data_IF_641757911326
#
_entry.id   IF_641757911326
#
_cell.length_a   1.000
_cell.length_b   1.000
_cell.length_c   1.000
_cell.angle_alpha   90.00
_cell.angle_beta   90.00
_cell.angle_gamma   90.00
#
_symmetry.space_group_name_H-M   'P 1'
#
loop_
_entity.id
_entity.type
_entity.pdbx_description
1 polymer ?
#
# COMPACT_ATOMS: atom_id res chain seq x y z
N UNK A 1 12.08 -17.35 -3.95
CA UNK A 1 11.41 -16.89 -4.27
C UNK A 1 9.86 -16.95 -4.73
N UNK A 2 8.75 -16.86 -3.72
CA UNK A 2 7.44 -17.28 -4.72
C UNK A 2 7.36 -16.05 -5.33
N UNK A 3 6.93 -16.56 -6.67
CA UNK A 3 6.32 -15.95 -7.98
C UNK A 3 5.30 -14.58 -7.88
N UNK A 4 5.75 -13.51 -7.74
CA UNK A 4 4.41 -12.43 -7.27
C UNK A 4 3.45 -12.93 -8.11
N UNK A 5 2.49 -12.95 -7.97
CA UNK A 5 1.22 -13.27 -8.73
C UNK A 5 0.75 -11.88 -9.21
N UNK A 6 0.14 -10.88 -8.16
CA UNK A 6 -0.21 -9.35 -8.80
C UNK A 6 0.70 -8.21 -7.58
N UNK A 7 1.23 -7.42 -8.68
CA UNK A 7 1.28 -6.11 -7.90
C UNK A 7 0.27 -4.80 -8.14
N UNK A 8 0.18 -4.44 -6.81
CA UNK A 8 -0.79 -3.46 -6.48
C UNK A 8 0.27 -2.23 -6.76
N UNK A 9 0.07 -1.26 -7.52
CA UNK A 9 0.96 -0.01 -7.30
C UNK A 9 -0.14 1.11 -7.10
N UNK A 10 0.58 1.92 -6.17
CA UNK A 10 -0.54 2.95 -5.90
C UNK A 10 0.31 4.47 -5.69
N UNK A 11 0.19 5.20 -6.45
CA UNK A 11 0.86 6.50 -6.33
C UNK A 11 -0.02 7.46 -5.54
N UNK A 12 0.87 8.16 -4.15
CA UNK A 12 0.14 8.63 -3.58
C UNK A 12 0.98 10.04 -3.08
N UNK A 13 0.02 11.15 -3.04
CA UNK A 13 -0.20 12.83 -3.20
C UNK A 13 -0.60 13.44 -1.95
N UNK A 14 0.15 13.61 -0.95
CA UNK A 14 -0.80 14.01 0.25
C UNK A 14 -2.28 13.24 0.56
N UNK A 15 -1.67 11.96 1.03
CA UNK A 15 -2.76 11.00 1.27
C UNK A 15 -2.80 10.41 2.72
N UNK A 16 -2.11 11.14 3.71
CA UNK A 16 -1.92 10.78 4.91
C UNK A 16 -3.41 10.54 5.61
N UNK A 17 -4.27 10.66 5.51
CA UNK A 17 -5.65 10.75 5.85
C UNK A 17 -6.26 9.39 5.29
N UNK A 18 -6.22 9.28 4.38
CA UNK A 18 -6.82 7.70 3.36
C UNK A 18 -5.95 6.39 2.96
N UNK A 19 -4.79 6.83 2.64
CA UNK A 19 -4.23 5.56 2.83
C UNK A 19 -3.47 4.41 3.95
N UNK A 20 -4.25 5.14 4.95
CA UNK A 20 -4.25 4.04 6.26
C UNK A 20 -5.42 2.66 5.76
N UNK A 21 -6.39 3.50 5.93
CA UNK A 21 -8.02 3.05 5.78
C UNK A 21 -8.13 1.78 4.34
N UNK A 22 -7.06 2.64 3.29
CA UNK A 22 -7.08 1.80 1.81
C UNK A 22 -5.96 0.72 1.70
N UNK A 23 -4.84 0.86 2.53
CA UNK A 23 -4.09 -0.34 3.03
C UNK A 23 -4.73 -1.55 3.85
N UNK A 24 -5.32 -1.22 4.85
CA UNK A 24 -6.30 -2.29 5.77
C UNK A 24 -7.37 -2.83 4.52
N UNK A 25 -7.90 -2.24 3.77
CA UNK A 25 -8.74 -2.85 2.94
C UNK A 25 -8.43 -3.86 2.07
N UNK A 26 -7.09 -3.26 0.92
CA UNK A 26 -6.38 -4.10 0.80
C UNK A 26 -5.85 -5.35 1.18
N UNK A 27 -5.10 -5.36 2.31
CA UNK A 27 -4.58 -6.49 2.57
C UNK A 27 -5.68 -7.47 3.45
N UNK A 28 -7.10 -6.88 3.99
CA UNK A 28 -8.00 -7.62 4.26
C UNK A 28 -8.97 -8.43 2.93
N UNK A 29 -8.22 -7.89 1.94
CA UNK A 29 -9.20 -8.79 0.62
C UNK A 29 -7.94 -9.49 0.58
N UNK A 30 -6.75 -9.14 0.20
CA UNK A 30 -5.74 -10.10 -0.41
C UNK A 30 -5.36 -11.02 0.33
N UNK A 31 -5.09 -10.63 1.41
CA UNK A 31 -4.98 -12.08 2.06
C UNK A 31 -5.47 -13.33 2.51
N UNK A 32 -7.05 -12.56 1.43
CA UNK A 32 -7.98 -14.19 1.83
C UNK A 32 -7.37 -15.01 0.38
N UNK A 33 -6.56 -14.77 -0.86
CA UNK A 33 -6.47 -15.09 -1.87
C UNK A 33 -5.46 -16.15 -1.69
N UNK A 34 -5.59 -17.66 -2.80
CA UNK A 34 -4.17 -18.16 -2.78
C UNK A 34 -3.81 -17.82 -3.96
N UNK A 35 -2.78 -16.99 -4.01
CA UNK A 35 -1.73 -15.93 -4.53
C UNK A 35 -0.82 -15.02 -3.73
N UNK A 36 0.17 -15.11 -4.27
CA UNK A 36 1.26 -13.82 -3.86
C UNK A 36 1.11 -12.70 -3.94
N UNK A 37 1.05 -11.83 -3.70
CA UNK A 37 1.00 -10.13 -3.84
C UNK A 37 1.85 -9.55 -3.42
N UNK A 38 2.20 -8.24 -3.81
CA UNK A 38 3.13 -6.90 -3.23
C UNK A 38 1.98 -5.63 -3.44
N UNK A 39 2.16 -4.89 -2.75
CA UNK A 39 1.45 -3.67 -2.81
C UNK A 39 2.97 -2.37 -2.73
N UNK A 40 3.13 -1.90 -4.06
CA UNK A 40 4.24 -0.85 -3.87
C UNK A 40 3.60 0.85 -3.98
N UNK A 41 3.45 1.38 -2.96
CA UNK A 41 3.61 2.96 -3.07
C UNK A 41 4.57 3.77 -3.35
N UNK A 42 3.90 4.43 -4.06
CA UNK A 42 4.44 5.56 -4.66
C UNK A 42 4.54 6.46 -4.36
N UNK A 43 5.16 7.74 -3.11
CA UNK A 43 5.34 8.55 -2.76
C UNK A 43 5.52 9.78 -4.16
N UNK A 44 4.29 10.61 -4.12
CA UNK A 44 4.94 11.33 -5.31
C UNK A 44 4.95 13.24 -4.88
N UNK A 45 6.16 13.08 -3.77
CA UNK A 45 6.43 14.45 -3.48
C UNK A 45 5.57 15.13 -2.30
N UNK A 46 4.87 14.22 -1.88
CA UNK A 46 4.06 14.41 -0.57
C UNK A 46 4.82 15.68 0.39
N UNK A 47 3.56 16.67 0.52
CA UNK A 47 4.39 17.59 1.89
C UNK A 47 3.65 17.28 3.36
N UNK A 48 2.59 16.23 3.46
CA UNK A 48 2.00 16.23 4.71
C UNK A 48 2.60 14.86 5.10
N UNK A 49 2.14 14.26 5.72
CA UNK A 49 2.87 12.52 6.83
C UNK A 49 2.38 11.09 6.07
N UNK A 50 2.39 11.42 4.39
CA UNK A 50 1.97 10.12 3.93
C UNK A 50 3.21 9.48 3.92
N UNK A 51 4.34 9.58 3.45
CA UNK A 51 5.64 8.76 3.83
C UNK A 51 6.24 8.35 5.01
N UNK A 52 5.64 9.08 6.20
CA UNK A 52 5.61 8.62 7.43
C UNK A 52 4.68 7.54 7.66
N UNK A 53 3.66 7.48 7.34
CA UNK A 53 2.24 6.82 7.42
C UNK A 53 2.67 5.51 7.02
N UNK A 54 3.16 5.56 5.59
CA UNK A 54 3.61 4.38 4.53
C UNK A 54 4.72 3.50 5.32
N UNK A 55 5.16 4.35 6.44
CA UNK A 55 6.66 3.60 6.74
C UNK A 55 6.05 2.85 7.89
N UNK A 56 5.18 3.46 8.49
CA UNK A 56 4.26 2.55 9.99
C UNK A 56 3.44 1.48 9.90
N UNK A 57 3.43 1.27 8.35
CA UNK A 57 2.30 0.17 7.63
C UNK A 57 2.97 -0.83 7.03
N UNK A 58 4.66 -0.74 7.15
CA UNK A 58 5.08 -2.30 7.32
C UNK A 58 6.12 -2.70 8.14
#
# INVERSE_FOLDING_TARGET
MDEVFLSVIIPAYNEEKRLPKTMNEIFDYLSKKNFTFEVIVVNDGSKDKTAEIVKELM
#
